data_IF_822547693662
#
_entry.id   IF_822547693662
#
_cell.length_a   1.000
_cell.length_b   1.000
_cell.length_c   1.000
_cell.angle_alpha   90.00
_cell.angle_beta   90.00
_cell.angle_gamma   90.00
#
_symmetry.space_group_name_H-M   'P 1'
#
loop_
_entity.id
_entity.type
_entity.pdbx_description
1 polymer ?
#
# COMPACT_ATOMS: atom_id res chain seq x y z
N UNK A 1 -9.00 -14.79 34.48
CA UNK A 1 -8.97 -16.26 33.83
C UNK A 1 -7.81 -15.22 32.68
N UNK A 2 -6.28 -15.15 33.36
CA UNK A 2 -4.82 -14.68 32.80
C UNK A 2 -4.76 -15.28 31.39
N UNK A 3 -5.29 -14.53 30.07
CA UNK A 3 -4.29 -15.37 28.65
C UNK A 3 -2.85 -15.29 28.73
N UNK A 4 -2.21 -16.91 28.04
CA UNK A 4 -1.14 -17.21 28.22
C UNK A 4 -0.02 -16.14 27.87
N UNK A 5 0.96 -15.56 28.07
CA UNK A 5 1.98 -15.12 28.45
C UNK A 5 2.62 -15.50 26.90
N UNK A 6 2.56 -15.11 25.81
CA UNK A 6 3.02 -15.17 24.61
C UNK A 6 4.86 -15.54 24.72
N UNK A 7 5.15 -16.40 24.93
CA UNK A 7 6.56 -16.94 24.69
C UNK A 7 7.15 -17.53 23.19
N UNK A 8 7.95 -15.84 22.83
CA UNK A 8 8.46 -16.62 21.62
C UNK A 8 9.63 -17.78 21.86
N UNK A 9 9.69 -18.46 20.60
CA UNK A 9 11.17 -19.05 20.59
C UNK A 9 12.39 -18.44 20.49
N UNK A 10 13.16 -18.87 21.21
CA UNK A 10 14.54 -18.48 20.98
C UNK A 10 15.05 -18.50 19.40
N UNK A 11 14.82 -19.08 18.30
CA UNK A 11 15.08 -18.35 16.77
C UNK A 11 14.27 -16.96 16.51
N UNK A 12 13.05 -16.88 16.92
CA UNK A 12 12.03 -16.18 16.79
C UNK A 12 12.49 -14.98 17.49
N UNK A 13 12.93 -14.54 18.57
CA UNK A 13 13.74 -13.95 19.47
C UNK A 13 14.90 -13.33 18.98
N UNK A 14 15.55 -14.08 18.27
CA UNK A 14 16.82 -14.03 17.69
C UNK A 14 16.50 -13.07 16.48
N UNK A 15 15.94 -13.74 15.78
CA UNK A 15 15.67 -13.30 14.41
C UNK A 15 14.54 -11.52 14.53
N UNK A 16 13.87 -11.37 15.69
CA UNK A 16 13.03 -10.01 15.77
C UNK A 16 14.44 -9.18 16.29
N UNK A 17 15.10 -9.80 17.62
CA UNK A 17 16.14 -8.76 17.44
C UNK A 17 17.43 -8.25 16.06
N UNK A 18 17.83 -8.86 15.38
CA UNK A 18 18.25 -8.64 14.22
C UNK A 18 17.58 -7.68 13.42
N UNK A 19 15.87 -7.41 13.18
CA UNK A 19 15.33 -6.88 12.68
C UNK A 19 15.00 -5.49 13.28
N UNK A 20 15.32 -5.66 14.65
CA UNK A 20 15.09 -4.11 15.30
C UNK A 20 16.01 -3.43 15.16
N UNK A 21 17.38 -3.87 15.00
CA UNK A 21 18.74 -3.18 14.91
C UNK A 21 19.19 -2.67 13.32
N UNK A 22 18.00 -3.50 12.48
CA UNK A 22 18.11 -3.10 11.02
C UNK A 22 17.30 -1.82 10.82
N UNK A 23 16.14 -2.64 11.49
CA UNK A 23 14.59 -0.84 11.52
C UNK A 23 15.32 0.12 12.05
N UNK A 24 16.36 0.45 13.28
CA UNK A 24 16.79 1.61 14.46
C UNK A 24 18.05 1.93 13.37
N UNK A 25 18.52 1.36 12.44
CA UNK A 25 19.35 2.09 11.44
C UNK A 25 18.94 2.43 10.38
N UNK A 26 18.34 1.87 9.91
CA UNK A 26 17.31 2.29 8.18
C UNK A 26 15.92 3.37 8.92
N UNK A 27 15.91 3.64 9.99
CA UNK A 27 15.15 4.84 10.49
C UNK A 27 14.99 5.33 11.58
N UNK A 28 16.11 5.83 11.93
CA UNK A 28 17.10 6.45 13.39
C UNK A 28 15.87 7.51 13.98
N UNK A 29 15.14 8.36 13.28
CA UNK A 29 14.61 9.71 14.13
C UNK A 29 13.17 9.21 13.55
N UNK A 30 12.61 8.10 12.55
CA UNK A 30 10.81 8.04 12.03
C UNK A 30 10.40 6.70 12.75
N UNK A 31 9.48 7.33 14.38
CA UNK A 31 9.48 6.81 14.78
C UNK A 31 7.70 5.57 13.84
N UNK A 32 7.29 5.94 12.99
CA UNK A 32 6.27 5.96 11.91
C UNK A 32 6.78 4.78 11.37
N UNK A 33 7.72 4.91 10.81
CA UNK A 33 8.22 4.01 9.80
C UNK A 33 9.01 2.72 10.32
N UNK A 34 9.00 2.86 11.70
CA UNK A 34 10.17 2.21 12.40
C UNK A 34 8.77 1.14 12.84
N UNK A 35 7.89 1.64 13.21
CA UNK A 35 6.60 0.61 13.96
C UNK A 35 6.00 -0.01 13.14
N UNK A 36 5.72 0.21 11.92
CA UNK A 36 5.41 -0.43 10.81
C UNK A 36 6.11 -1.23 10.36
N UNK A 37 7.29 -0.76 10.12
CA UNK A 37 8.54 -1.88 9.89
C UNK A 37 8.62 -3.06 10.73
N UNK A 38 8.33 -2.82 12.49
CA UNK A 38 8.78 -3.72 13.21
C UNK A 38 7.47 -4.49 13.12
N UNK A 39 6.27 -3.99 12.89
CA UNK A 39 5.33 -5.28 13.00
C UNK A 39 4.90 -5.83 11.59
N UNK A 40 5.37 -5.25 10.46
CA UNK A 40 5.56 -6.49 9.32
C UNK A 40 6.49 -7.50 10.02
N UNK A 41 7.74 -7.08 10.39
CA UNK A 41 8.97 -8.09 10.53
C UNK A 41 8.49 -8.64 11.68
N UNK A 42 8.12 -8.42 12.26
CA UNK A 42 7.46 -9.82 13.25
C UNK A 42 6.29 -10.60 12.82
N UNK A 43 5.54 -10.16 12.22
CA UNK A 43 3.94 -10.73 11.25
C UNK A 43 4.96 -11.79 10.40
N UNK A 44 6.43 -11.79 9.59
CA UNK A 44 6.87 -12.60 9.06
C UNK A 44 7.57 -13.27 9.43
N UNK A 45 7.98 -13.51 11.12
CA UNK A 45 8.57 -14.29 11.49
C UNK A 45 7.42 -14.90 12.10
N UNK A 46 6.35 -14.63 12.52
CA UNK A 46 5.32 -15.18 13.57
C UNK A 46 4.35 -15.85 12.95
N UNK A 47 3.60 -15.32 12.09
CA UNK A 47 2.79 -15.53 10.84
C UNK A 47 1.97 -14.60 11.56
N UNK A 48 1.54 -13.46 12.90
CA UNK A 48 0.66 -13.15 13.44
C UNK A 48 0.94 -11.86 13.38
N UNK A 49 -0.26 -10.84 13.19
CA UNK A 49 -0.45 -9.54 14.21
C UNK A 49 -0.47 -9.35 15.70
N UNK A 50 0.28 -8.88 15.91
CA UNK A 50 0.02 -8.80 17.76
C UNK A 50 -0.59 -7.50 18.18
N UNK A 51 -1.37 -7.44 19.51
CA UNK A 51 -1.92 -6.13 19.83
C UNK A 51 -0.48 -5.26 20.67
N UNK A 52 -1.23 -4.08 20.45
CA UNK A 52 -0.47 -3.17 20.78
C UNK A 52 0.77 -3.17 22.39
N UNK A 53 0.12 -4.00 23.20
CA UNK A 53 0.56 -4.34 24.70
C UNK A 53 1.61 -5.32 24.35
N UNK A 54 1.20 -6.02 23.14
CA UNK A 54 2.66 -6.87 23.13
C UNK A 54 4.23 -6.33 22.16
N UNK A 55 3.74 -5.37 21.32
CA UNK A 55 4.56 -4.87 20.85
C UNK A 55 5.18 -3.68 21.66
N UNK A 56 4.60 -2.95 22.70
CA UNK A 56 5.32 -2.38 24.03
C UNK A 56 5.97 -2.79 24.67
N UNK A 57 5.57 -4.25 24.97
CA UNK A 57 6.25 -5.36 25.85
C UNK A 57 7.77 -5.50 25.13
N UNK A 58 7.74 -5.57 24.04
CA UNK A 58 9.18 -6.17 22.89
C UNK A 58 10.01 -4.97 23.09
N UNK A 59 9.11 -3.80 22.71
CA UNK A 59 10.16 -2.40 23.03
C UNK A 59 10.81 -2.11 23.84
N UNK A 60 10.49 -2.28 25.11
CA UNK A 60 10.58 -2.08 26.66
C UNK A 60 11.42 -3.46 27.22
N UNK A 61 11.02 -4.62 26.66
CA UNK A 61 11.98 -5.70 27.59
C UNK A 61 13.23 -6.31 26.71
N UNK A 62 12.88 -6.06 25.24
CA UNK A 62 13.93 -6.55 24.33
C UNK A 62 14.48 -5.85 23.73
N UNK A 63 14.51 -4.40 22.81
CA UNK A 63 14.86 -3.34 22.33
C UNK A 63 15.98 -2.95 23.14
N UNK A 64 15.96 -2.48 24.53
CA UNK A 64 17.19 -2.46 24.89
C UNK A 64 18.11 -3.04 25.16
N UNK A 65 18.02 -4.42 24.99
CA UNK A 65 19.00 -5.71 24.41
C UNK A 65 20.06 -5.21 23.54
N UNK A 66 19.13 -4.60 22.46
CA UNK A 66 20.08 -4.60 21.43
C UNK A 66 20.43 -3.23 20.86
N UNK A 67 20.56 -2.16 22.06
CA UNK A 67 21.06 -1.06 22.14
C UNK A 67 19.78 -0.15 21.50
N UNK A 68 18.55 -0.42 21.06
CA UNK A 68 17.61 -0.03 20.23
C UNK A 68 16.73 0.80 21.90
N UNK A 69 16.99 2.31 21.89
CA UNK A 69 16.44 3.28 23.24
C UNK A 69 15.15 3.87 22.74
N UNK A 70 13.93 3.38 22.06
CA UNK A 70 12.98 3.94 22.21
C UNK A 70 12.09 4.01 22.77
N UNK A 71 10.78 4.56 22.80
CA UNK A 71 9.88 5.28 23.67
C UNK A 71 8.62 5.49 23.32
N UNK A 72 7.91 4.77 21.97
CA UNK A 72 6.83 5.37 21.38
C UNK A 72 5.90 4.99 21.95
N UNK A 73 4.71 6.04 22.10
CA UNK A 73 3.68 6.10 23.38
C UNK A 73 2.75 4.74 22.30
N UNK A 74 1.66 4.54 23.42
CA UNK A 74 0.85 3.19 23.24
C UNK A 74 -0.31 3.48 21.54
N UNK A 75 -0.60 4.75 21.90
CA UNK A 75 -1.60 4.64 20.84
C UNK A 75 -0.69 4.78 19.33
N UNK A 76 0.56 5.79 19.09
CA UNK A 76 1.23 5.46 18.21
C UNK A 76 1.80 4.00 18.11
N UNK A 77 1.56 2.90 18.88
CA UNK A 77 1.53 1.50 18.59
C UNK A 77 0.53 1.04 18.11
N UNK A 78 -0.48 1.03 18.58
CA UNK A 78 -1.97 1.15 18.34
C UNK A 78 -2.02 1.95 17.03
N UNK A 79 -2.20 2.72 16.92
CA UNK A 79 -1.91 3.58 14.77
C UNK A 79 -1.33 2.06 13.65
N UNK A 80 0.30 2.05 14.61
CA UNK A 80 0.93 0.96 13.66
C UNK A 80 -0.15 -0.63 13.45
N UNK A 81 -0.36 -0.94 14.45
CA UNK A 81 -0.84 -1.97 14.42
C UNK A 81 -1.82 -2.01 13.64
N UNK A 82 -3.16 -0.81 13.55
CA UNK A 82 -4.53 -0.89 13.08
C UNK A 82 -3.55 -0.66 11.73
N UNK A 83 -3.16 0.18 10.99
CA UNK A 83 -1.94 0.04 9.50
C UNK A 83 -1.99 -1.40 9.32
N UNK A 84 -1.11 -1.94 9.87
CA UNK A 84 -1.09 -3.73 9.73
C UNK A 84 -2.38 -4.23 9.25
N UNK A 85 -2.86 -4.35 10.44
CA UNK A 85 -4.48 -4.54 10.16
C UNK A 85 -5.09 -4.64 8.90
N UNK A 86 -5.29 -3.23 8.36
CA UNK A 86 -6.02 -2.72 7.41
C UNK A 86 -5.36 -3.41 6.46
N UNK A 87 -3.94 -3.22 6.45
CA UNK A 87 -3.10 -4.21 4.97
C UNK A 87 -3.23 -5.50 5.22
N UNK A 88 -3.88 -6.20 5.65
CA UNK A 88 -3.92 -7.62 6.07
C UNK A 88 -5.48 -8.07 5.29
N UNK A 89 -6.42 -6.76 5.71
CA UNK A 89 -7.77 -7.13 5.11
C UNK A 89 -7.68 -6.84 4.01
N UNK A 90 -6.88 -5.83 3.30
CA UNK A 90 -7.12 -5.27 1.99
C UNK A 90 -6.39 -6.49 0.74
N UNK A 91 -5.29 -7.15 1.56
CA UNK A 91 -4.69 -7.88 1.00
C UNK A 91 -5.48 -9.54 0.58
N UNK A 92 -5.99 -10.03 1.84
CA UNK A 92 -6.83 -10.75 1.94
C UNK A 92 -7.97 -10.84 0.78
N UNK A 93 -8.93 -9.40 0.90
CA UNK A 93 -9.54 -9.34 0.01
C UNK A 93 -9.18 -9.12 -2.00
N UNK A 94 -7.61 -8.49 -2.03
CA UNK A 94 -7.43 -8.52 -3.39
C UNK A 94 -6.92 -10.46 -3.55
N UNK A 95 -6.49 -10.86 -2.43
CA UNK A 95 -6.57 -12.55 -2.67
C UNK A 95 -7.78 -13.23 -3.17
N UNK A 96 -9.21 -13.33 -2.32
CA UNK A 96 -9.93 -13.41 -2.45
C UNK A 96 -10.55 -12.92 -4.30
N UNK A 97 -10.55 -11.71 -4.44
CA UNK A 97 -10.64 -11.23 -5.60
C UNK A 97 -9.94 -12.14 -6.93
N UNK A 98 -8.45 -12.24 -6.77
CA UNK A 98 -7.37 -12.97 -7.94
C UNK A 98 -8.68 -14.31 -7.80
N UNK A 99 -8.81 -14.85 -6.19
CA UNK A 99 -8.86 -16.40 -6.25
C UNK A 99 -10.23 -16.67 -7.49
N UNK A 100 -11.11 -15.41 -7.11
CA UNK A 100 -12.78 -15.82 -7.90
C UNK A 100 -12.64 -15.19 -9.20
N UNK A 101 -11.30 -14.66 -9.64
CA UNK A 101 -11.53 -14.72 -11.50
C UNK A 101 -10.50 -15.84 -11.85
N UNK A 102 -9.87 -16.43 -10.99
CA UNK A 102 -9.32 -17.70 -11.44
C UNK A 102 -10.20 -19.39 -11.78
N UNK A 103 -10.60 -19.95 -13.18
CA UNK A 103 -11.41 -21.20 -12.78
C UNK A 103 -10.23 -22.29 -12.44
N UNK A 104 -10.28 -23.03 -11.67
CA UNK A 104 -9.35 -24.11 -11.18
C UNK A 104 -8.90 -24.92 -12.33
N UNK A 105 -7.88 -24.71 -12.30
CA UNK A 105 -6.54 -25.56 -13.13
C UNK A 105 -5.57 -25.14 -12.86
N UNK A 106 -4.72 -25.34 -11.99
CA UNK A 106 -3.28 -25.64 -12.23
C UNK A 106 -2.72 -25.36 -10.89
N UNK A 107 -2.38 -26.81 -10.09
CA UNK A 107 -1.67 -27.67 -8.57
C UNK A 107 -0.21 -26.98 -9.72
N UNK A 108 0.79 -26.54 -9.26
CA UNK A 108 1.95 -26.93 -9.21
C UNK A 108 3.07 -25.90 -9.89
N UNK A 109 3.68 -24.91 -8.72
CA UNK A 109 5.35 -25.14 -8.87
C UNK A 109 5.33 -23.73 -8.27
N UNK A 110 5.74 -24.01 -6.28
CA UNK A 110 6.36 -23.18 -5.81
C UNK A 110 8.08 -23.01 -6.36
N UNK A 111 8.29 -21.82 -6.12
CA UNK A 111 10.07 -21.58 -6.36
C UNK A 111 9.83 -20.16 -5.14
N UNK A 112 11.04 -20.31 -4.43
CA UNK A 112 11.04 -19.55 -3.18
C UNK A 112 12.35 -18.79 -3.69
N UNK A 113 12.18 -17.20 -3.02
CA UNK A 113 13.17 -16.27 -3.14
C UNK A 113 12.72 -15.07 -4.03
N UNK A 114 12.84 -13.99 -3.17
CA UNK A 114 13.29 -12.11 -3.14
C UNK A 114 13.28 -12.15 -1.85
N UNK A 115 13.99 -11.65 -1.18
CA UNK A 115 14.33 -10.88 0.20
C UNK A 115 14.97 -9.52 -0.84
N UNK A 116 14.11 -8.67 -0.19
CA UNK A 116 14.60 -7.44 -0.08
C UNK A 116 15.67 -6.42 -1.01
N UNK A 117 14.59 -5.31 -1.68
CA UNK A 117 15.52 -3.96 -2.18
C UNK A 117 14.86 -2.88 -1.33
N UNK A 118 15.55 -2.02 -0.37
CA UNK A 118 14.86 -0.80 0.63
C UNK A 118 14.40 0.51 -0.70
N UNK A 119 12.97 0.85 -0.13
CA UNK A 119 12.58 1.94 -1.55
C UNK A 119 13.76 3.08 -0.96
N UNK A 120 13.79 3.94 -1.68
CA UNK A 120 14.09 5.79 -1.08
C UNK A 120 13.17 6.18 -1.16
N UNK A 121 13.49 7.30 -0.17
CA UNK A 121 12.46 8.35 -0.47
C UNK A 121 12.09 9.50 -1.43
N UNK A 122 11.06 9.80 -2.14
CA UNK A 122 10.42 10.84 -3.03
C UNK A 122 10.91 11.74 -2.31
N UNK A 123 11.66 12.68 -2.91
CA UNK A 123 11.43 14.07 -2.29
C UNK A 123 10.27 14.73 -3.24
N UNK A 124 9.14 15.33 -2.54
CA UNK A 124 8.49 16.22 -2.82
C UNK A 124 8.68 17.87 -2.97
N UNK A 125 9.05 17.92 -4.51
CA UNK A 125 9.07 19.37 -5.12
C UNK A 125 8.22 19.34 -6.33
N UNK A 126 7.07 20.49 -5.59
CA UNK A 126 6.21 21.05 -6.53
C UNK A 126 7.76 22.33 -7.58
N UNK A 127 8.07 22.09 -8.14
CA UNK A 127 8.67 23.12 -9.06
C UNK A 127 8.52 22.82 -10.50
N UNK A 128 7.78 23.53 -10.94
CA UNK A 128 7.71 23.87 -12.53
C UNK A 128 9.15 24.06 -13.30
N UNK A 129 9.33 22.84 -14.20
CA UNK A 129 10.25 22.74 -14.55
C UNK A 129 10.55 21.87 -16.06
N UNK A 130 10.64 22.99 -17.20
CA UNK A 130 10.56 22.73 -18.68
C UNK A 130 11.28 21.16 -18.44
N UNK A 131 10.45 19.83 -19.09
CA UNK A 131 11.46 18.95 -19.60
C UNK A 131 12.15 19.04 -21.08
N UNK A 132 13.21 19.56 -20.84
CA UNK A 132 13.74 19.45 -22.61
C UNK A 132 14.84 18.25 -21.99
N UNK A 133 14.32 16.99 -23.09
CA UNK A 133 15.25 15.87 -23.51
C UNK A 133 16.69 16.72 -23.22
N UNK A 134 17.53 16.38 -22.58
CA UNK A 134 19.15 16.84 -23.41
C UNK A 134 19.28 15.72 -24.43
N UNK A 135 19.41 16.30 -25.46
CA UNK A 135 19.69 15.71 -26.83
C UNK A 135 20.87 16.03 -26.74
N UNK A 136 22.00 15.21 -26.45
CA UNK A 136 23.13 15.70 -26.96
C UNK A 136 23.19 15.61 -28.46
N UNK A 137 23.06 16.94 -29.05
CA UNK A 137 22.75 16.91 -30.42
C UNK A 137 24.74 16.19 -30.81
N UNK A 138 24.37 14.77 -32.15
CA UNK A 138 25.55 14.41 -32.31
C UNK A 138 26.57 15.31 -33.26
N UNK A 139 26.09 16.43 -33.67
CA UNK A 139 26.64 17.29 -34.60
C UNK A 139 27.69 18.28 -33.95
N UNK A 140 26.97 19.03 -32.55
CA UNK A 140 27.64 19.57 -31.82
C UNK A 140 29.00 18.69 -31.05
N UNK A 141 28.98 17.58 -30.54
CA UNK A 141 29.84 16.72 -30.40
C UNK A 141 30.84 16.39 -31.47
N UNK A 142 30.41 16.50 -32.69
CA UNK A 142 30.76 15.98 -33.64
C UNK A 142 31.93 17.24 -34.07
N UNK A 143 31.52 18.79 -33.95
CA UNK A 143 32.02 19.84 -34.12
C UNK A 143 33.23 20.02 -32.97
N UNK A 144 32.74 19.86 -31.96
CA UNK A 144 34.01 20.09 -30.87
C UNK A 144 34.92 18.89 -30.41
N UNK A 145 34.73 17.85 -31.43
CA UNK A 145 35.94 16.72 -31.44
C UNK A 145 36.67 16.42 -32.67
N UNK A 146 36.18 17.48 -33.65
CA UNK A 146 36.92 17.38 -34.78
C UNK A 146 38.05 18.13 -34.77
N UNK A 147 38.32 19.12 -33.74
CA UNK A 147 39.87 19.64 -33.63
C UNK A 147 40.96 18.65 -33.19
N UNK A 148 40.16 18.05 -31.72
CA UNK A 148 40.97 17.03 -31.22
C UNK A 148 41.47 16.01 -32.39
N UNK A 149 40.51 15.84 -33.33
CA UNK A 149 41.12 14.66 -34.28
C UNK A 149 42.27 14.97 -35.32
N UNK A 150 41.84 16.51 -35.93
CA UNK A 150 42.99 17.02 -36.41
C UNK A 150 44.39 17.01 -35.68
N UNK A 151 44.50 17.26 -34.66
CA UNK A 151 45.70 17.25 -34.16
C UNK A 151 46.21 15.73 -33.64
N UNK A 152 45.61 14.80 -33.22
CA UNK A 152 46.03 13.47 -32.88
C UNK A 152 46.19 12.81 -34.67
N UNK A 153 45.52 13.77 -35.65
CA UNK A 153 46.29 12.60 -37.29
C UNK A 153 47.52 14.13 -37.81
N UNK A 154 47.87 15.08 -36.74
CA UNK A 154 49.25 16.19 -37.27
C UNK A 154 50.09 15.39 -36.71
N UNK A 155 49.74 15.18 -35.20
CA UNK A 155 51.00 14.05 -34.36
C UNK A 155 51.52 12.83 -35.13
N UNK A 156 50.20 12.06 -35.56
CA UNK A 156 50.76 10.55 -36.27
C UNK A 156 51.24 11.14 -37.30
N UNK A 157 51.12 12.22 -38.33
CA UNK A 157 51.47 12.11 -39.78
C UNK A 157 52.98 12.96 -39.78
N UNK A 158 52.85 13.62 -38.46
CA UNK A 158 54.43 14.18 -38.34
C UNK A 158 55.89 13.51 -38.44
N UNK A 159 56.03 12.14 -37.35
CA UNK A 159 57.65 11.32 -38.13
C UNK A 159 57.36 10.56 -39.59
N UNK A 160 56.41 10.78 -40.15
CA UNK A 160 56.59 10.08 -41.41
C UNK A 160 57.25 11.14 -42.52
N UNK A 161 57.03 12.22 -42.35
CA UNK A 161 57.67 13.59 -43.23
C UNK A 161 58.74 13.75 -42.94
N UNK A 162 59.35 13.30 -41.25
CA UNK A 162 60.57 14.07 -40.87
C UNK A 162 61.69 13.02 -41.85
N UNK A 163 61.68 12.23 -41.92
CA UNK A 163 62.73 11.14 -42.17
C UNK A 163 63.56 11.03 -43.67
N UNK A 164 63.02 11.84 -45.17
CA UNK A 164 64.26 11.70 -46.23
C UNK A 164 64.53 13.54 -45.74
N UNK A 165 64.91 14.30 -45.21
CA UNK A 165 65.66 15.76 -44.84
C UNK A 165 66.81 15.41 -44.27
N UNK A 166 67.43 14.56 -44.23
CA UNK A 166 68.46 13.98 -43.42
C UNK A 166 69.32 12.90 -44.01
N UNK A 167 69.68 12.63 -45.45
CA UNK A 167 70.78 11.84 -45.88
C UNK A 167 71.19 12.90 -46.78
N UNK A 168 72.48 13.12 -47.11
CA UNK A 168 73.27 13.96 -47.77
C UNK A 168 74.75 13.59 -47.62
N UNK A 169 75.37 12.11 -47.86
CA UNK A 169 76.60 12.23 -48.10
C UNK A 169 77.15 10.10 -48.63
N UNK A 170 77.87 10.03 -48.86
CA UNK A 170 77.96 8.47 -49.72
C UNK A 170 78.81 7.81 -49.70
N UNK A 171 79.20 6.27 -50.12
CA UNK A 171 77.96 5.79 -50.95
C UNK A 171 78.23 4.22 -50.26
N UNK A 172 77.36 4.12 -48.97
CA UNK A 172 76.92 2.56 -48.66
C UNK A 172 76.13 2.52 -48.86
N UNK A 173 75.40 2.59 -50.06
CA UNK A 173 74.46 2.91 -50.50
C UNK A 173 73.13 1.75 -50.30
N UNK A 174 73.42 0.30 -50.73
CA UNK A 174 72.73 -0.68 -51.10
C UNK A 174 72.82 -1.60 -50.23
N UNK A 175 72.81 -1.29 -48.53
CA UNK A 175 72.83 -2.03 -47.82
C UNK A 175 71.60 -1.48 -46.77
N UNK A 176 72.16 -0.18 -46.31
CA UNK A 176 71.69 0.77 -45.46
C UNK A 176 70.16 1.46 -46.17
N UNK A 177 69.54 1.69 -47.29
CA UNK A 177 68.67 2.09 -47.98
C UNK A 177 67.62 0.33 -47.91
N UNK A 178 68.26 -0.62 -48.46
CA UNK A 178 67.25 -2.03 -48.04
C UNK A 178 66.90 -2.61 -46.74
N UNK A 179 67.83 -2.16 -45.72
CA UNK A 179 67.30 -2.11 -44.67
C UNK A 179 66.44 -1.66 -43.53
N UNK A 180 66.37 0.09 -44.42
CA UNK A 180 65.38 0.84 -43.97
C UNK A 180 64.47 0.75 -44.53
N UNK A 181 64.13 0.30 -45.93
CA UNK A 181 62.96 -0.19 -46.63
C UNK A 181 62.42 -1.54 -46.04
N UNK A 182 63.54 -2.32 -45.50
CA UNK A 182 62.53 -3.69 -44.50
C UNK A 182 62.16 -3.33 -43.60
N UNK A 183 62.63 -2.52 -42.25
CA UNK A 183 62.25 -1.65 -41.55
C UNK A 183 61.07 -1.26 -41.85
N UNK A 184 60.41 -0.63 -43.21
CA UNK A 184 59.81 0.32 -43.37
C UNK A 184 58.49 -0.58 -43.55
N UNK A 185 58.76 -1.83 -44.52
CA UNK A 185 57.74 -2.85 -45.08
C UNK A 185 57.31 -3.55 -43.96
N UNK A 186 58.06 -3.89 -42.86
CA UNK A 186 57.72 -4.83 -41.31
C UNK A 186 56.90 -3.65 -40.47
N UNK A 187 57.09 -2.21 -40.80
CA UNK A 187 55.90 -1.63 -39.84
C UNK A 187 55.11 -1.18 -40.31
N UNK A 188 54.43 -1.20 -41.59
CA UNK A 188 53.51 -1.18 -42.69
C UNK A 188 52.57 -2.35 -42.34
N UNK A 189 53.37 -3.68 -41.95
CA UNK A 189 52.41 -4.52 -42.09
C UNK A 189 52.24 -5.02 -40.89
N UNK A 190 52.79 -4.53 -39.27
CA UNK A 190 52.31 -4.64 -38.10
C UNK A 190 50.91 -3.13 -37.92
N UNK A 191 51.35 -2.33 -38.81
CA UNK A 191 50.39 -0.97 -38.93
C UNK A 191 48.85 -1.54 -39.58
N UNK A 192 49.01 -2.68 -40.36
CA UNK A 192 47.75 -3.51 -41.15
C UNK A 192 47.60 -4.68 -40.06
N UNK A 193 48.24 -4.96 -39.40
CA UNK A 193 47.80 -5.89 -38.24
C UNK A 193 46.76 -5.50 -37.14
N UNK A 194 47.07 -4.18 -36.98
CA UNK A 194 46.44 -3.45 -35.92
C UNK A 194 45.34 -2.91 -36.60
N UNK A 195 45.38 -2.42 -37.59
CA UNK A 195 44.20 -1.83 -38.49
C UNK A 195 42.99 -3.30 -38.66
N UNK A 196 43.46 -4.60 -39.00
CA UNK A 196 42.16 -5.31 -39.23
C UNK A 196 41.73 -6.01 -37.83
N UNK A 197 42.57 -5.94 -36.52
CA UNK A 197 42.37 -5.71 -35.34
C UNK A 197 41.46 -4.98 -35.01
N UNK A 198 41.57 -3.37 -34.96
CA UNK A 198 40.44 -2.42 -34.96
C UNK A 198 39.39 -2.57 -35.49
N UNK A 199 39.15 -3.01 -36.57
CA UNK A 199 37.93 -2.81 -37.77
C UNK A 199 37.43 -4.37 -36.86
N UNK A 200 37.91 -5.22 -36.54
CA UNK A 200 37.00 -6.48 -35.66
C UNK A 200 36.52 -5.97 -34.72
N UNK A 201 37.46 -5.50 -33.74
CA UNK A 201 36.69 -4.88 -32.52
C UNK A 201 35.51 -3.88 -32.65
N UNK A 202 35.50 -3.10 -34.11
CA UNK A 202 34.46 -1.85 -33.86
C UNK A 202 33.52 -3.09 -34.81
N UNK A 203 33.40 -4.03 -35.37
CA UNK A 203 32.61 -4.66 -35.57
C UNK A 203 31.85 -5.71 -34.33
N UNK A 204 32.81 -6.02 -33.47
CA UNK A 204 32.12 -6.23 -32.44
C UNK A 204 31.30 -6.15 -31.44
N UNK A 205 32.05 -4.19 -31.63
CA UNK A 205 31.12 -3.35 -30.22
C UNK A 205 29.80 -2.73 -31.24
N UNK A 206 29.46 -2.81 -32.75
CA UNK A 206 28.76 -2.24 -33.08
C UNK A 206 27.61 -3.88 -33.21
N UNK A 207 27.98 -4.69 -32.88
CA UNK A 207 26.97 -6.02 -33.06
C UNK A 207 26.51 -5.26 -31.43
N UNK A 208 26.83 -5.53 -30.39
CA UNK A 208 27.02 -5.38 -29.05
C UNK A 208 26.01 -4.36 -29.05
N UNK A 209 26.09 -3.17 -29.71
CA UNK A 209 25.52 -1.76 -29.28
C UNK A 209 24.41 -2.39 -29.89
N UNK A 210 24.00 -2.68 -31.02
CA UNK A 210 22.49 -3.46 -31.32
C UNK A 210 21.73 -4.42 -30.71
N UNK A 211 22.43 -4.98 -30.06
CA UNK A 211 22.01 -6.11 -29.30
C UNK A 211 21.35 -5.40 -27.88
N UNK A 212 22.54 -4.64 -27.45
CA UNK A 212 21.75 -3.70 -26.40
C UNK A 212 20.23 -2.98 -26.49
N UNK A 213 20.45 -2.14 -27.73
CA UNK A 213 19.56 -1.54 -28.10
C UNK A 213 18.28 -2.23 -28.33
N UNK A 214 18.41 -3.05 -28.62
CA UNK A 214 17.00 -4.37 -28.90
C UNK A 214 16.59 -4.94 -27.73
N UNK A 215 17.47 -4.81 -26.74
CA UNK A 215 16.77 -5.06 -25.15
C UNK A 215 16.55 -3.90 -24.80
N UNK A 216 17.36 -2.87 -24.69
CA UNK A 216 16.31 -1.43 -24.21
C UNK A 216 15.21 -1.36 -24.95
N UNK A 217 15.05 -1.66 -26.23
CA UNK A 217 13.68 -0.83 -26.54
C UNK A 217 12.59 -2.43 -26.05
N UNK A 218 12.77 -3.84 -25.94
CA UNK A 218 12.52 -4.48 -25.61
C UNK A 218 11.65 -4.55 -23.99
N UNK A 219 12.96 -4.01 -23.32
CA UNK A 219 12.46 -3.79 -21.94
C UNK A 219 11.31 -2.44 -21.73
N UNK A 220 11.81 -1.30 -22.75
CA UNK A 220 11.07 -0.36 -23.22
C UNK A 220 9.04 -0.76 -23.31
N UNK A 221 9.08 -1.64 -24.25
CA UNK A 221 7.70 -2.34 -24.40
C UNK A 221 7.35 -2.95 -22.91
N UNK A 222 7.78 -3.54 -22.57
CA UNK A 222 7.68 -4.30 -21.69
C UNK A 222 7.41 -3.62 -20.22
N UNK A 223 7.99 -2.13 -20.08
CA UNK A 223 7.13 -1.39 -18.80
C UNK A 223 6.19 -0.74 -19.45
N UNK A 224 6.21 -0.31 -20.84
CA UNK A 224 4.69 0.38 -21.40
C UNK A 224 3.37 -0.74 -21.14
N UNK A 225 3.62 -1.75 -20.95
CA UNK A 225 2.86 -2.94 -21.33
C UNK A 225 2.42 -2.75 -19.52
N UNK A 226 3.20 -3.13 -18.44
CA UNK A 226 3.02 -2.86 -17.17
C UNK A 226 2.42 -1.34 -17.03
N UNK A 227 2.58 -0.25 -17.39
CA UNK A 227 2.00 0.95 -17.08
C UNK A 227 0.81 0.84 -17.58
N UNK A 228 0.51 0.20 -19.02
CA UNK A 228 -1.12 0.20 -19.27
C UNK A 228 -2.03 -0.53 -18.36
N UNK A 229 -1.32 -1.69 -17.70
CA UNK A 229 -1.63 -2.41 -16.94
C UNK A 229 -2.39 -1.98 -16.00
N UNK A 230 -1.29 -1.29 -15.24
CA UNK A 230 -1.52 -0.61 -13.89
C UNK A 230 -2.73 0.35 -14.00
N UNK A 231 -2.57 1.10 -15.16
CA UNK A 231 -3.93 2.26 -15.59
C UNK A 231 -4.90 1.02 -15.73
N UNK A 232 -5.17 0.42 -16.34
CA UNK A 232 -6.43 -0.37 -15.79
C UNK A 232 -7.05 -0.89 -14.90
N UNK A 233 -6.22 -1.49 -14.02
CA UNK A 233 -6.48 -1.45 -12.60
C UNK A 233 -6.98 -0.42 -11.77
N UNK A 234 -5.93 0.61 -12.01
CA UNK A 234 -6.55 1.68 -11.34
C UNK A 234 -8.17 2.23 -11.64
N UNK A 235 -8.02 2.59 -13.23
CA UNK A 235 -9.53 2.88 -13.57
C UNK A 235 -10.76 1.76 -12.88
N UNK A 236 -10.36 0.44 -13.06
CA UNK A 236 -10.99 -0.81 -12.71
C UNK A 236 -11.21 -0.20 -10.95
N UNK A 237 -10.56 -0.26 -10.41
CA UNK A 237 -10.88 -0.06 -8.83
C UNK A 237 -11.39 1.49 -8.52
N UNK A 238 -11.61 2.49 -9.02
CA UNK A 238 -11.61 3.39 -9.22
C UNK A 238 -13.41 3.55 -9.58
N UNK A 239 -14.34 2.38 -10.37
CA UNK A 239 -15.09 2.40 -10.44
C UNK A 239 -16.16 1.51 -9.35
N UNK A 240 -15.31 0.74 -8.74
CA UNK A 240 -15.38 -0.15 -7.64
C UNK A 240 -15.79 0.97 -6.66
N UNK A 241 -15.16 1.52 -6.11
CA UNK A 241 -15.24 2.70 -5.01
C UNK A 241 -16.60 3.62 -5.38
N UNK A 242 -16.11 4.14 -6.76
CA UNK A 242 -17.98 4.62 -6.99
C UNK A 242 -19.07 4.05 -6.50
N UNK A 243 -19.22 2.90 -6.93
CA UNK A 243 -20.67 1.78 -6.68
C UNK A 243 -20.61 1.94 -5.14
N UNK A 244 -19.55 1.72 -4.43
CA UNK A 244 -19.55 1.32 -2.73
C UNK A 244 -20.12 2.70 -2.38
N UNK A 245 -19.49 3.76 -2.96
CA UNK A 245 -19.91 5.46 -2.55
C UNK A 245 -21.57 5.40 -2.87
N UNK A 246 -22.09 4.88 -4.04
CA UNK A 246 -23.56 4.76 -4.45
C UNK A 246 -24.12 3.78 -3.38
N UNK A 247 -23.61 2.45 -3.39
CA UNK A 247 -24.10 2.02 -2.26
C UNK A 247 -24.50 2.51 -0.69
N UNK A 248 -23.26 2.67 -0.23
CA UNK A 248 -23.09 3.51 0.96
C UNK A 248 -24.37 4.68 1.31
N UNK A 249 -24.33 5.39 0.51
CA UNK A 249 -25.07 6.31 0.40
C UNK A 249 -26.78 5.95 0.09
N UNK A 250 -27.25 4.84 -0.48
CA UNK A 250 -28.14 3.88 -0.38
C UNK A 250 -28.76 3.69 0.85
N UNK A 251 -27.81 3.31 1.09
CA UNK A 251 -27.97 2.46 3.16
C UNK A 251 -28.00 3.76 4.02
N UNK A 252 -27.46 4.42 3.83
CA UNK A 252 -27.99 5.74 4.56
C UNK A 252 -29.06 6.50 4.24
N UNK A 253 -29.66 6.23 2.91
CA UNK A 253 -30.96 6.67 3.09
C UNK A 253 -32.13 5.64 3.33
N UNK A 254 -32.04 4.42 3.35
CA UNK A 254 -32.95 3.75 3.79
C UNK A 254 -32.98 3.83 5.30
N UNK A 255 -31.44 3.90 5.99
CA UNK A 255 -31.31 3.72 7.85
C UNK A 255 -32.29 5.26 7.98
N UNK A 256 -31.97 6.51 7.49
CA UNK A 256 -33.22 7.47 7.62
C UNK A 256 -34.38 7.24 7.69
N UNK A 257 -34.71 6.54 6.62
CA UNK A 257 -36.60 5.92 6.27
C UNK A 257 -36.63 5.09 7.97
N UNK A 258 -36.28 4.23 7.89
CA UNK A 258 -36.32 3.12 8.87
C UNK A 258 -36.12 3.85 10.14
N UNK A 259 -35.64 4.85 10.58
CA UNK A 259 -35.61 5.59 11.66
C UNK A 259 -37.09 6.54 12.01
N UNK A 260 -37.39 7.03 10.92
CA UNK A 260 -38.49 7.95 11.11
C UNK A 260 -39.99 6.55 10.69
N UNK A 261 -39.82 6.08 10.30
CA UNK A 261 -41.04 5.01 10.48
C UNK A 261 -40.80 4.20 11.69
N UNK A 262 -39.82 4.14 12.48
CA UNK A 262 -39.38 3.37 13.48
C UNK A 262 -40.09 4.39 14.78
N UNK A 263 -39.94 5.99 14.56
CA UNK A 263 -40.25 6.71 15.43
C UNK A 263 -41.63 7.29 15.01
N UNK A 264 -42.17 7.40 13.82
CA UNK A 264 -43.68 7.10 13.68
C UNK A 264 -44.72 6.07 14.36
N UNK A 265 -44.22 5.55 14.23
CA UNK A 265 -44.48 3.44 14.94
C UNK A 265 -45.05 3.93 16.60
N UNK A 266 -43.38 4.30 17.20
CA UNK A 266 -43.72 4.73 18.68
C UNK A 266 -44.51 5.76 18.87
N UNK A 267 -44.33 6.87 18.38
CA UNK A 267 -45.50 7.89 18.28
C UNK A 267 -46.83 7.48 18.12
N UNK A 268 -47.63 6.44 17.52
CA UNK A 268 -48.83 6.09 17.10
C UNK A 268 -49.29 5.14 18.18
N UNK A 269 -47.97 4.23 18.66
CA UNK A 269 -48.29 2.81 19.69
C UNK A 269 -48.77 3.77 21.29
N UNK A 270 -47.65 5.31 21.06
CA UNK A 270 -48.17 5.88 22.60
C UNK A 270 -49.51 6.57 22.97
N UNK A 271 -49.88 7.11 21.18
CA UNK A 271 -51.47 7.77 21.52
C UNK A 271 -51.89 6.79 21.30
N UNK A 272 -52.09 5.28 21.13
CA UNK A 272 -52.98 4.51 21.17
C UNK A 272 -53.21 3.79 22.63
N UNK A 273 -52.04 3.91 23.23
CA UNK A 273 -52.18 3.59 24.29
C UNK A 273 -52.80 4.66 25.79
N UNK A 274 -52.67 6.38 24.96
CA UNK A 274 -53.02 6.98 25.94
C UNK A 274 -54.68 7.26 25.63
N UNK A 275 -55.29 7.13 24.24
CA UNK A 275 -56.50 6.73 24.46
C UNK A 275 -57.03 5.70 25.10
N UNK A 276 -56.57 4.52 25.29
CA UNK A 276 -56.84 3.36 26.09
C UNK A 276 -57.06 3.73 27.32
N UNK A 277 -55.97 4.21 28.11
CA UNK A 277 -55.92 4.84 29.27
C UNK A 277 -57.17 5.73 29.40
N UNK A 278 -57.78 6.76 29.01
CA UNK A 278 -58.42 7.20 28.72
C UNK A 278 -60.00 6.77 29.00
N UNK A 279 -60.08 5.83 27.99
CA UNK A 279 -61.21 4.66 27.75
C UNK A 279 -61.41 4.30 29.00
N UNK A 280 -59.95 3.57 29.42
CA UNK A 280 -60.54 2.56 30.54
C UNK A 280 -60.60 3.68 32.05
N UNK A 281 -60.00 4.61 31.98
CA UNK A 281 -60.37 5.75 33.02
C UNK A 281 -61.99 6.25 32.97
N UNK A 282 -62.62 6.63 32.01
CA UNK A 282 -64.16 6.61 32.15
C UNK A 282 -64.86 5.58 31.74
N UNK A 283 -64.54 3.94 31.83
CA UNK A 283 -65.27 3.00 31.81
C UNK A 283 -65.35 2.74 33.79
N UNK A 284 -63.80 2.79 34.62
CA UNK A 284 -64.46 3.09 35.58
C UNK A 284 -65.29 3.94 36.20
N UNK A 285 -65.15 5.55 35.89
CA UNK A 285 -65.88 6.15 36.47
C UNK A 285 -67.35 5.69 36.82
N UNK A 286 -67.90 5.40 35.15
CA UNK A 286 -69.00 4.80 34.81
C UNK A 286 -69.64 3.72 35.70
N UNK A 287 -68.41 2.61 35.97
CA UNK A 287 -68.77 1.61 36.76
C UNK A 287 -69.19 1.65 38.03
N UNK A 288 -68.48 3.14 38.94
CA UNK A 288 -68.30 3.50 39.90
C UNK A 288 -70.16 4.38 40.62
N UNK A 289 -70.23 4.90 39.09
CA UNK A 289 -71.67 5.73 39.18
C UNK A 289 -72.39 4.86 39.35
N UNK A 290 -72.66 3.53 38.15
CA UNK A 290 -73.64 2.38 38.64
C UNK A 290 -73.64 2.10 39.65
N UNK A 291 -72.68 1.82 40.50
CA UNK A 291 -72.36 0.98 41.55
C UNK A 291 -73.33 1.64 42.34
N UNK A 292 -72.97 2.98 42.87
CA UNK A 292 -73.74 4.03 43.53
C UNK A 292 -75.02 3.83 43.19
N UNK A 293 -75.26 4.01 41.85
CA UNK A 293 -76.80 3.88 41.76
C UNK A 293 -77.53 2.96 42.25
N UNK A 294 -76.76 1.77 42.04
CA UNK A 294 -77.36 0.68 42.68
C UNK A 294 -77.53 0.21 44.05
N UNK A 295 -76.49 0.76 44.77
CA UNK A 295 -76.29 0.81 46.39
C UNK A 295 -77.75 1.97 46.56
N UNK A 296 -77.57 2.55 45.76
CA UNK A 296 -78.76 4.08 46.14
C UNK A 296 -80.35 3.03 46.36
N UNK A 297 -80.87 2.22 44.96
CA UNK A 297 -81.67 1.50 44.81
C UNK A 297 -81.92 0.75 45.70
N UNK A 298 -80.86 -0.18 46.53
CA UNK A 298 -80.98 -1.24 47.49
C UNK A 298 -81.49 -0.65 48.85
N UNK A 299 -80.79 0.87 48.98
CA UNK A 299 -81.52 1.16 50.65
C UNK A 299 -82.58 1.96 49.85
N UNK A 300 -83.15 2.27 49.01
CA UNK A 300 -84.57 2.96 48.84
C UNK A 300 -85.63 1.06 49.06
N UNK A 301 -85.08 -0.12 48.42
CA UNK A 301 -86.13 -0.92 48.80
C UNK A 301 -86.14 -1.46 50.16
N UNK A 302 -84.93 -1.37 50.78
CA UNK A 302 -84.38 -1.72 52.37
C UNK A 302 -85.27 -1.29 53.23
N UNK A 303 -85.85 0.45 52.42
CA UNK A 303 -86.44 1.22 53.33
C UNK A 303 -87.82 0.81 53.45
N UNK A 304 -88.67 0.60 52.18
CA UNK A 304 -89.60 0.28 51.69
C UNK A 304 -90.40 -1.21 52.57
N UNK A 305 -88.84 -2.13 52.64
CA UNK A 305 -89.62 -3.17 53.12
C UNK A 305 -89.76 -3.19 55.11
N UNK A 306 -88.97 -1.89 55.52
CA UNK A 306 -89.14 -1.65 56.83
C UNK A 306 -90.13 -0.90 57.34
N UNK A 307 -90.68 -0.15 56.12
CA UNK A 307 -92.10 0.39 55.97
C UNK A 307 -93.30 -0.57 56.37
N UNK A 308 -93.06 -1.82 55.46
CA UNK A 308 -94.35 -2.55 55.28
C UNK A 308 -94.21 -3.53 56.51
N UNK A 309 -93.03 -3.51 57.25
CA UNK A 309 -92.67 -4.57 58.36
C UNK A 309 -93.17 -4.09 59.80
N UNK A 310 -94.04 -2.75 59.84
CA UNK A 310 -94.70 -2.31 61.47
C UNK A 310 -95.67 -3.20 61.67
N UNK A 311 -95.81 -3.82 62.40
CA UNK A 311 -96.50 -4.83 63.06
C UNK A 311 -98.18 -4.28 62.99
N UNK A 312 -99.54 -4.26 62.83
CA UNK A 312 -100.68 -4.25 63.10
C UNK A 312 -101.32 -3.59 64.40
N UNK A 313 -101.86 -1.95 64.72
CA UNK A 313 -101.83 -1.81 65.97
C UNK A 313 -102.79 -2.57 67.17
N UNK A 314 -102.97 -3.52 68.01
CA UNK A 314 -103.47 -3.63 68.86
C UNK A 314 -105.08 -3.54 69.06
N UNK A 315 -105.93 -4.03 68.99
CA UNK A 315 -107.35 -3.04 68.73
C UNK A 315 -107.58 -3.64 70.56
N UNK A 316 -107.49 -1.97 71.14
CA UNK A 316 -108.20 -1.54 72.39
C UNK A 316 -109.61 -1.97 72.78
N UNK A 317 -109.90 -2.90 73.80
CA UNK A 317 -110.58 -3.16 74.29
C UNK A 317 -112.34 -1.99 73.76
#
# INVERSE_FOLDING_TARGET
>A
MGRPRIEWNDAQLRAIMGALVALDRDFPLDNVRFLDGLVAAVRAITGRVYGAMTYGRLLRDVAPQTGVARRPSTPTIQAAVLRAQALERGAVEAAAEVRARVPVSAHGALIPGAVGVPLAPVPDRVGKGDAHPVAVDAEALRGALAPLVRELLREGIAPVHALPAQQASPPEDGRAEARQLQLATAALEDAHARLRQLEKEMRELHRELGAAQAARDLAGEHVNAMLADLRETIAASGRDVELLARAAGQLARTEKFLKAQNDAARLQASAEADALRTQNRQLRERIDLLVLDNDHYRRALGNRASQDGTPPPKPRR
#
